data_IF_736397505958
#
_entry.id   IF_736397505958
#
_cell.length_a   1.000
_cell.length_b   1.000
_cell.length_c   1.000
_cell.angle_alpha   90.00
_cell.angle_beta   90.00
_cell.angle_gamma   90.00
#
_symmetry.space_group_name_H-M   'P 1'
#
loop_
_entity.id
_entity.type
_entity.pdbx_description
1 polymer ?
#
# COMPACT_ATOMS: atom_id res chain seq x y z
N UNK A 1 -18.84 6.46 16.41
CA UNK A 1 -18.00 7.81 16.00
C UNK A 1 -19.58 9.22 16.09
N UNK A 2 -20.90 8.78 15.83
CA UNK A 2 -22.23 8.77 16.33
C UNK A 2 -22.27 10.06 17.34
N UNK A 3 -22.05 9.16 18.07
CA UNK A 3 -22.31 9.15 19.64
C UNK A 3 -21.06 10.39 20.44
N UNK A 4 -19.81 10.58 20.05
CA UNK A 4 -18.70 11.56 20.45
C UNK A 4 -19.20 12.61 20.35
N UNK A 5 -19.56 12.79 19.10
CA UNK A 5 -20.34 14.58 18.68
C UNK A 5 -21.19 15.12 18.99
N UNK A 6 -21.90 14.27 19.93
CA UNK A 6 -23.25 14.02 20.99
C UNK A 6 -23.11 15.03 22.14
N UNK A 7 -21.96 14.42 22.86
CA UNK A 7 -21.59 14.16 24.39
C UNK A 7 -20.66 15.72 24.44
N UNK A 8 -19.83 16.41 23.15
CA UNK A 8 -19.57 17.71 23.33
C UNK A 8 -20.45 18.89 22.92
N UNK A 9 -21.45 18.59 23.07
CA UNK A 9 -22.51 19.49 22.26
C UNK A 9 -22.96 20.30 23.61
N UNK A 10 -23.25 19.46 24.73
CA UNK A 10 -24.36 19.93 25.81
C UNK A 10 -23.30 20.48 27.09
N UNK A 11 -22.19 20.07 27.01
CA UNK A 11 -21.36 21.01 28.09
C UNK A 11 -20.38 22.07 28.09
N UNK A 12 -20.75 22.79 26.52
CA UNK A 12 -20.08 24.39 26.32
C UNK A 12 -20.98 25.56 27.16
N UNK A 13 -20.91 25.21 28.32
CA UNK A 13 -20.59 26.70 29.42
C UNK A 13 -19.11 26.98 29.10
N UNK A 14 -18.90 28.45 28.56
CA UNK A 14 -17.70 29.14 27.62
C UNK A 14 -16.32 28.71 28.37
N UNK A 15 -15.82 27.75 28.67
CA UNK A 15 -14.54 27.58 28.90
C UNK A 15 -13.44 27.66 28.04
N UNK A 16 -12.76 28.37 27.54
CA UNK A 16 -11.84 28.26 27.06
C UNK A 16 -10.65 27.37 26.81
N UNK A 17 -10.57 25.97 26.04
CA UNK A 17 -10.06 25.06 26.34
C UNK A 17 -8.99 25.50 24.89
N UNK A 18 -7.86 24.83 24.96
CA UNK A 18 -7.11 24.97 23.97
C UNK A 18 -7.00 23.32 23.74
N UNK A 19 -6.83 22.66 22.20
CA UNK A 19 -7.02 21.45 22.04
C UNK A 19 -5.83 21.29 20.83
N UNK A 20 -4.97 20.47 21.00
CA UNK A 20 -3.73 20.29 20.64
C UNK A 20 -4.01 18.53 19.63
N UNK A 21 -4.17 18.19 18.59
CA UNK A 21 -4.72 17.04 17.80
C UNK A 21 -3.30 16.77 16.74
N UNK A 22 -3.12 15.38 16.74
CA UNK A 22 -1.82 15.18 15.81
C UNK A 22 -2.70 13.52 15.68
N UNK A 23 -2.15 13.23 13.95
CA UNK A 23 -2.64 12.30 13.70
C UNK A 23 -0.94 11.75 12.74
N UNK A 24 -0.67 10.27 13.00
CA UNK A 24 0.52 9.78 12.61
C UNK A 24 0.42 8.77 11.47
N UNK A 25 0.73 8.60 10.40
CA UNK A 25 0.19 7.76 9.37
C UNK A 25 1.43 6.82 9.44
N UNK A 26 1.77 6.36 10.38
CA UNK A 26 2.82 5.37 10.01
C UNK A 26 2.52 3.61 10.56
N UNK A 27 3.38 3.08 10.48
CA UNK A 27 3.58 1.78 11.32
C UNK A 27 3.69 2.02 12.71
N UNK A 28 3.59 0.94 13.84
CA UNK A 28 3.73 1.22 15.22
C UNK A 28 4.04 -0.28 15.78
N UNK A 29 5.28 -0.41 16.38
CA UNK A 29 5.48 -1.92 17.64
C UNK A 29 5.42 -1.21 19.10
N UNK A 30 4.28 -1.52 19.41
CA UNK A 30 4.03 -0.68 21.23
C UNK A 30 4.62 -1.97 21.76
N UNK A 31 5.84 -2.56 22.75
CA UNK A 31 6.00 -2.98 22.93
C UNK A 31 5.00 -2.80 24.58
N UNK A 32 5.31 -3.77 25.83
CA UNK A 32 5.28 -3.34 27.16
C UNK A 32 5.76 -1.95 27.75
N UNK A 33 7.11 -1.84 27.43
CA UNK A 33 8.27 -1.67 27.50
C UNK A 33 7.71 0.39 27.50
N UNK A 34 7.51 0.26 26.19
CA UNK A 34 7.10 1.79 25.29
C UNK A 34 5.86 1.79 25.67
N UNK A 35 4.81 0.88 26.30
CA UNK A 35 3.56 1.25 26.65
C UNK A 35 3.36 2.21 28.07
N UNK A 36 4.31 1.66 28.53
CA UNK A 36 4.56 1.71 30.35
C UNK A 36 5.31 2.92 30.20
N UNK A 37 6.08 3.12 29.31
CA UNK A 37 6.62 4.59 29.18
C UNK A 37 5.83 5.72 29.12
N UNK A 38 4.89 5.54 27.93
CA UNK A 38 4.20 6.14 27.46
C UNK A 38 2.91 6.77 28.57
N UNK A 39 2.81 5.81 29.25
CA UNK A 39 1.90 6.14 30.87
C UNK A 39 2.36 6.99 31.55
N UNK A 40 4.02 6.80 32.00
CA UNK A 40 4.54 7.04 32.66
C UNK A 40 4.97 8.61 32.34
N UNK A 41 4.82 8.72 31.17
CA UNK A 41 5.15 10.13 30.82
C UNK A 41 3.30 10.91 30.67
N UNK A 42 2.04 10.42 30.67
CA UNK A 42 1.20 10.88 30.72
C UNK A 42 1.20 11.36 32.36
N UNK A 43 1.54 10.24 33.49
CA UNK A 43 1.16 10.78 34.66
C UNK A 43 1.84 11.80 35.20
N UNK A 44 3.32 12.06 34.45
CA UNK A 44 4.52 12.88 34.88
C UNK A 44 3.65 14.27 34.25
N UNK A 45 3.13 14.45 33.22
CA UNK A 45 2.67 15.82 32.79
C UNK A 45 1.43 15.65 33.45
N UNK A 46 0.52 15.09 33.83
CA UNK A 46 -0.75 15.05 34.80
C UNK A 46 -0.22 15.72 36.45
N UNK A 47 0.60 15.38 37.24
CA UNK A 47 1.46 15.42 38.17
C UNK A 47 2.29 17.23 38.29
N UNK A 48 2.42 17.42 37.62
CA UNK A 48 2.66 18.93 36.94
C UNK A 48 1.51 20.26 36.99
N UNK A 49 0.55 19.78 37.03
CA UNK A 49 -1.00 20.49 37.18
C UNK A 49 -0.84 20.68 38.35
N UNK A 50 -1.40 21.94 38.76
CA UNK A 50 -1.71 22.57 40.45
C UNK A 50 -2.13 21.54 41.18
N UNK A 51 -3.15 20.65 40.53
CA UNK A 51 -4.32 19.64 41.66
C UNK A 51 -2.93 18.37 42.19
N UNK A 52 -2.12 18.31 41.38
CA UNK A 52 -0.98 17.22 41.45
C UNK A 52 -1.54 15.87 41.82
N UNK A 53 -3.06 15.97 41.00
CA UNK A 53 -4.15 15.05 40.66
C UNK A 53 -3.24 13.73 40.01
N UNK A 54 -3.38 12.44 40.51
CA UNK A 54 -2.98 11.09 39.36
C UNK A 54 -4.03 10.97 38.86
N UNK A 55 -4.26 10.89 37.48
CA UNK A 55 -5.34 10.67 36.12
C UNK A 55 -6.03 10.01 36.81
N UNK A 56 -7.57 9.68 36.10
CA UNK A 56 -7.81 8.67 35.77
C UNK A 56 -7.89 7.94 34.57
N UNK A 57 -7.10 6.69 34.56
CA UNK A 57 -6.77 6.15 33.16
C UNK A 57 -8.38 4.98 33.28
N UNK A 58 -9.05 5.25 31.69
CA UNK A 58 -9.45 4.32 31.00
C UNK A 58 -9.22 4.19 29.83
N UNK A 59 -9.19 2.67 29.81
CA UNK A 59 -8.55 1.77 28.34
C UNK A 59 -9.65 1.23 27.47
N UNK A 60 -9.55 1.70 26.44
CA UNK A 60 -11.10 0.75 25.36
C UNK A 60 -10.27 0.11 24.72
N UNK A 61 -10.06 -1.13 24.63
CA UNK A 61 -9.87 -2.16 23.64
C UNK A 61 -10.92 -3.00 22.78
N UNK A 62 -10.52 -2.85 21.60
CA UNK A 62 -11.23 -3.68 20.77
C UNK A 62 -10.55 -4.65 19.95
N UNK A 63 -11.07 -5.61 20.00
CA UNK A 63 -10.70 -7.69 19.81
C UNK A 63 -11.27 -7.50 18.18
N UNK A 64 -10.21 -8.63 17.54
CA UNK A 64 -10.54 -8.74 15.97
C UNK A 64 -11.81 -9.07 16.20
N UNK A 65 -12.56 -10.34 17.18
CA UNK A 65 -13.94 -10.60 16.98
C UNK A 65 -14.57 -9.68 17.28
N UNK A 66 -15.01 -8.15 17.21
CA UNK A 66 -15.22 -7.16 17.43
C UNK A 66 -15.66 -6.53 19.41
N UNK A 67 -15.49 -7.58 19.92
CA UNK A 67 -15.71 -7.28 21.62
C UNK A 67 -14.71 -6.27 21.82
N UNK A 68 -15.43 -5.19 22.80
CA UNK A 68 -14.64 -4.36 23.38
C UNK A 68 -14.68 -4.33 24.86
N UNK A 69 -13.76 -4.17 25.53
CA UNK A 69 -13.15 -4.38 26.49
C UNK A 69 -12.92 -2.93 27.50
N UNK A 70 -13.50 -2.78 28.75
CA UNK A 70 -13.46 -1.25 28.91
C UNK A 70 -12.43 -1.54 30.47
N UNK A 71 -11.28 -1.06 30.73
CA UNK A 71 -10.87 -1.36 32.08
C UNK A 71 -10.02 0.00 32.69
N UNK A 72 -9.57 0.32 33.70
CA UNK A 72 -8.96 1.21 34.44
C UNK A 72 -7.33 0.66 34.70
N UNK A 73 -6.88 -0.64 34.31
CA UNK A 73 -6.00 -1.11 34.93
C UNK A 73 -4.97 -1.22 33.81
N UNK A 74 -4.04 -1.64 33.74
CA UNK A 74 -3.05 -1.09 32.46
C UNK A 74 -2.02 -2.85 32.59
N UNK A 75 -2.25 -3.37 34.05
CA UNK A 75 -1.52 -4.54 34.05
C UNK A 75 -2.45 -5.54 33.27
N UNK A 76 -3.81 -5.95 33.36
CA UNK A 76 -4.72 -6.30 32.71
C UNK A 76 -4.80 -6.47 31.74
N UNK A 77 -4.46 -5.06 31.20
CA UNK A 77 -4.09 -5.41 29.38
C UNK A 77 -3.11 -5.85 29.11
N UNK A 78 -1.76 -5.78 29.65
CA UNK A 78 -0.69 -6.46 29.56
C UNK A 78 -0.53 -7.85 29.58
N UNK A 79 -1.32 -8.37 30.49
CA UNK A 79 -1.90 -10.04 30.88
C UNK A 79 -2.28 -10.56 29.40
N UNK A 80 -3.57 -9.73 29.26
CA UNK A 80 -4.17 -10.03 28.08
C UNK A 80 -3.85 -10.92 27.14
N UNK A 81 -4.32 -12.27 26.30
CA UNK A 81 -4.26 -13.18 25.44
C UNK A 81 -4.15 -11.61 24.33
N UNK A 82 -3.13 -11.69 22.74
CA UNK A 82 -3.59 -10.96 21.97
C UNK A 82 -3.23 -11.54 20.78
N UNK A 83 -3.71 -12.95 20.52
CA UNK A 83 -3.42 -13.75 19.74
C UNK A 83 -5.08 -14.29 18.85
N UNK A 84 -5.16 -14.84 17.82
CA UNK A 84 -6.15 -14.74 16.76
C UNK A 84 -7.17 -14.35 17.28
N UNK A 85 -8.74 -14.66 17.89
CA UNK A 85 -10.16 -13.83 17.86
C UNK A 85 -9.98 -13.21 19.22
N UNK A 86 -8.80 -12.52 19.75
CA UNK A 86 -8.66 -11.93 20.90
C UNK A 86 -7.77 -10.81 20.52
N UNK A 87 -6.50 -10.74 19.35
CA UNK A 87 -5.80 -10.32 18.77
C UNK A 87 -6.41 -8.39 18.54
N UNK A 88 -5.84 -7.92 19.48
CA UNK A 88 -6.02 -6.24 20.00
C UNK A 88 -5.90 -5.59 18.42
N UNK A 89 -7.60 -5.03 18.01
CA UNK A 89 -7.58 -4.33 16.46
C UNK A 89 -7.19 -3.19 17.24
N UNK A 90 -7.85 -2.06 18.11
CA UNK A 90 -7.96 -0.65 18.43
C UNK A 90 -7.76 -1.03 20.27
N UNK A 91 -6.30 0.27 20.11
CA UNK A 91 -6.21 0.62 21.91
C UNK A 91 -6.25 2.14 21.72
N UNK A 92 -7.38 2.18 23.00
CA UNK A 92 -8.02 3.62 23.25
C UNK A 92 -7.44 4.37 24.90
N UNK A 93 -6.27 4.94 25.14
CA UNK A 93 -5.99 5.47 26.16
C UNK A 93 -6.65 7.09 27.01
N UNK A 94 -7.95 6.86 27.25
CA UNK A 94 -7.48 7.98 27.88
C UNK A 94 -7.59 8.39 29.57
N UNK A 95 -7.10 9.57 29.43
CA UNK A 95 -6.57 10.05 31.02
C UNK A 95 -7.19 11.07 31.03
N UNK A 96 -7.43 11.70 32.18
CA UNK A 96 -8.53 12.45 32.84
C UNK A 96 -8.22 13.24 33.85
N UNK A 97 -8.19 14.16 34.40
CA UNK A 97 -7.86 14.84 35.18
C UNK A 97 -9.04 14.78 36.40
N UNK A 98 -8.80 15.17 37.63
CA UNK A 98 -9.75 14.89 38.64
C UNK A 98 -11.06 16.25 38.03
N UNK A 99 -10.42 17.46 38.08
CA UNK A 99 -10.87 18.27 37.26
C UNK A 99 -12.22 18.41 36.41
N UNK A 100 -11.13 17.41 35.78
CA UNK A 100 -12.03 17.40 34.29
C UNK A 100 -11.55 18.19 33.21
N UNK A 101 -11.08 19.03 33.67
CA UNK A 101 -10.27 20.10 32.80
C UNK A 101 -9.69 19.46 31.70
N UNK A 102 -8.66 18.66 31.75
CA UNK A 102 -7.73 18.51 31.30
C UNK A 102 -7.34 16.86 30.47
N UNK A 103 -7.56 16.08 29.73
CA UNK A 103 -7.80 15.46 28.92
C UNK A 103 -6.68 15.08 27.50
N UNK A 104 -5.99 13.72 27.80
CA UNK A 104 -4.96 12.92 26.74
C UNK A 104 -5.97 11.44 26.72
N UNK A 105 -6.07 12.03 24.95
CA UNK A 105 -6.78 10.88 24.44
C UNK A 105 -5.87 10.37 23.38
N UNK A 106 -5.14 8.86 23.76
CA UNK A 106 -4.35 8.23 22.76
C UNK A 106 -4.98 7.18 21.63
N UNK A 107 -5.15 7.02 20.38
CA UNK A 107 -5.54 6.26 19.54
C UNK A 107 -4.61 5.33 18.50
N UNK A 108 -4.07 3.88 19.28
CA UNK A 108 -3.77 2.76 17.98
C UNK A 108 -4.89 2.05 17.58
N UNK A 109 -4.76 2.45 16.22
CA UNK A 109 -5.55 1.57 15.45
C UNK A 109 -4.95 0.51 14.36
N UNK A 110 -5.61 -0.57 14.06
CA UNK A 110 -5.07 -1.53 13.19
C UNK A 110 -6.20 -1.37 12.18
N UNK A 111 -5.60 -1.74 10.48
CA UNK A 111 -6.01 -1.12 9.25
C UNK A 111 -7.11 -2.47 9.45
N UNK A 112 -7.77 -3.65 10.30
CA UNK A 112 -8.36 -4.71 10.17
C UNK A 112 -9.42 -4.23 10.19
N UNK A 113 -9.85 -3.11 10.55
CA UNK A 113 -11.34 -2.54 10.94
C UNK A 113 -11.88 -1.88 9.84
N UNK A 114 -12.78 -2.45 9.04
CA UNK A 114 -13.44 -1.57 8.13
C UNK A 114 -13.94 -0.28 8.33
N UNK A 115 -14.30 -0.08 9.77
CA UNK A 115 -14.91 0.90 10.31
C UNK A 115 -13.87 2.80 10.25
N UNK A 116 -13.25 2.44 9.92
CA UNK A 116 -12.46 3.95 9.48
C UNK A 116 -11.45 3.79 8.07
N UNK A 117 -12.53 4.14 7.15
CA UNK A 117 -11.19 4.60 5.52
C UNK A 117 -10.26 5.42 5.75
N UNK A 118 -10.13 6.04 6.92
CA UNK A 118 -8.98 6.79 7.21
C UNK A 118 -7.84 6.07 7.88
N UNK A 119 -6.75 5.96 7.01
CA UNK A 119 -5.53 5.36 6.77
C UNK A 119 -4.51 5.31 8.31
N UNK A 120 -4.98 6.26 9.60
CA UNK A 120 -4.51 6.98 10.38
C UNK A 120 -3.93 5.69 11.59
N UNK A 121 -2.89 5.53 11.66
CA UNK A 121 -2.28 4.56 12.43
C UNK A 121 -2.47 4.40 13.96
N UNK A 122 -2.15 6.09 13.98
CA UNK A 122 -2.18 6.62 15.71
C UNK A 122 -2.66 8.09 15.53
N UNK A 123 -3.30 8.68 16.46
CA UNK A 123 -4.29 9.46 16.50
C UNK A 123 -4.17 9.54 18.20
N UNK A 124 -3.74 10.95 18.88
CA UNK A 124 -3.99 11.75 20.04
C UNK A 124 -4.22 12.96 19.93
N UNK A 125 -5.46 13.63 20.64
CA UNK A 125 -5.63 14.76 21.28
C UNK A 125 -5.47 14.57 22.83
N UNK A 126 -5.13 15.91 22.90
CA UNK A 126 -5.05 16.76 24.83
C UNK A 126 -5.89 18.29 24.36
N UNK A 127 -6.45 18.16 25.21
CA UNK A 127 -7.29 19.44 25.92
C UNK A 127 -7.15 19.75 27.33
N UNK A 128 -6.84 20.93 27.38
CA UNK A 128 -6.42 21.47 28.54
C UNK A 128 -6.53 22.84 28.33
N UNK A 129 -7.36 23.54 29.77
CA UNK A 129 -7.25 24.94 29.75
C UNK A 129 -6.00 25.82 29.38
N UNK A 130 -5.03 25.70 30.31
CA UNK A 130 -3.71 25.31 29.93
C UNK A 130 -2.88 25.61 28.40
N UNK A 131 -2.77 26.15 27.99
CA UNK A 131 -2.44 25.95 26.30
C UNK A 131 -0.68 25.67 26.45
N UNK A 132 0.04 26.39 27.55
CA UNK A 132 1.67 25.78 27.44
C UNK A 132 1.51 24.38 27.89
N UNK A 133 0.91 24.16 29.04
CA UNK A 133 0.95 22.44 29.29
C UNK A 133 0.31 21.37 28.36
N UNK A 134 -0.87 21.47 27.32
CA UNK A 134 -0.78 21.19 26.41
C UNK A 134 0.28 21.10 25.24
N UNK A 135 0.96 22.03 24.53
CA UNK A 135 1.32 22.13 23.89
C UNK A 135 3.11 21.45 24.23
N UNK A 136 3.38 21.23 25.67
CA UNK A 136 4.67 20.51 25.94
C UNK A 136 4.33 19.16 26.06
N UNK A 137 2.89 19.14 26.88
CA UNK A 137 2.83 17.39 26.21
C UNK A 137 2.25 17.15 25.21
N UNK A 138 1.90 17.75 24.26
CA UNK A 138 2.05 17.36 23.01
C UNK A 138 3.77 16.51 22.28
N UNK A 139 4.11 18.00 22.50
CA UNK A 139 5.80 17.59 21.77
C UNK A 139 6.13 16.45 22.68
N UNK A 140 5.92 16.35 24.17
CA UNK A 140 6.92 15.19 24.84
C UNK A 140 6.25 14.01 24.52
N UNK A 141 4.39 13.59 23.86
CA UNK A 141 4.06 12.60 23.69
C UNK A 141 4.19 12.26 22.02
N UNK A 142 4.35 12.95 20.91
CA UNK A 142 4.96 12.85 19.59
C UNK A 142 6.67 12.87 19.86
N UNK A 143 7.51 12.71 20.30
CA UNK A 143 8.17 12.45 20.29
C UNK A 143 8.52 11.26 20.82
N UNK A 144 7.33 10.64 21.76
CA UNK A 144 7.74 9.09 22.43
C UNK A 144 6.91 8.40 21.35
N UNK A 145 5.80 8.98 20.54
CA UNK A 145 5.46 8.42 19.30
C UNK A 145 6.22 7.91 18.38
N UNK A 146 6.92 9.26 17.82
CA UNK A 146 7.60 8.88 16.90
C UNK A 146 8.82 7.49 17.42
N UNK A 147 9.15 7.21 18.56
CA UNK A 147 10.54 6.33 18.45
C UNK A 147 9.91 4.68 18.59
N UNK A 148 8.13 4.66 18.72
CA UNK A 148 7.07 3.48 17.99
C UNK A 148 7.20 3.65 17.12
N UNK A 149 6.98 4.37 15.92
CA UNK A 149 6.76 4.25 14.60
C UNK A 149 7.75 3.58 13.99
N UNK A 150 7.13 2.40 13.44
CA UNK A 150 7.61 1.66 12.68
C UNK A 150 7.56 2.48 11.07
N UNK A 151 8.72 3.22 10.45
CA UNK A 151 8.79 3.30 9.26
C UNK A 151 8.85 2.47 8.42
N UNK A 152 8.03 1.31 8.06
CA UNK A 152 7.90 0.43 6.98
C UNK A 152 8.14 0.38 6.35
N UNK A 153 9.69 1.67 5.44
CA UNK A 153 9.86 1.83 3.97
C UNK A 153 10.01 1.12 3.11
N UNK A 154 10.20 -0.42 3.60
CA UNK A 154 10.24 -1.83 2.98
C UNK A 154 8.89 -1.70 1.42
N UNK A 155 7.85 -1.48 2.63
CA UNK A 155 6.06 -1.84 1.93
C UNK A 155 6.26 -0.28 1.49
N UNK A 156 6.46 0.71 1.90
CA UNK A 156 6.09 2.04 0.79
C UNK A 156 6.56 2.01 -0.48
N UNK A 157 8.08 1.77 -0.32
CA UNK A 157 9.21 0.94 -1.97
C UNK A 157 8.13 -0.18 -2.48
N UNK A 158 7.83 -1.44 -1.83
CA UNK A 158 7.44 -2.40 -2.62
C UNK A 158 5.97 -1.82 -3.49
N UNK A 159 5.29 -1.13 -2.57
CA UNK A 159 4.16 -0.93 -3.34
C UNK A 159 4.17 0.37 -4.48
N UNK A 160 5.20 1.06 -4.42
CA UNK A 160 5.65 2.10 -5.27
C UNK A 160 6.19 1.24 -6.34
N UNK A 161 7.42 0.59 -6.29
CA UNK A 161 7.77 -0.20 -7.41
C UNK A 161 6.58 -0.73 -8.17
N UNK A 162 5.71 -1.57 -7.51
CA UNK A 162 4.61 -2.78 -8.12
C UNK A 162 3.73 -1.40 -8.93
N UNK A 163 3.34 -0.45 -8.51
CA UNK A 163 2.68 0.40 -9.62
C UNK A 163 3.13 0.68 -10.30
N UNK A 164 4.63 1.46 -10.26
CA UNK A 164 5.55 1.32 -11.43
C UNK A 164 6.15 0.66 -12.57
N UNK A 165 6.07 -0.42 -11.63
CA UNK A 165 5.82 -1.72 -12.77
C UNK A 165 5.00 -1.90 -13.77
N UNK A 166 3.72 -1.74 -12.73
CA UNK A 166 2.27 -2.11 -13.49
C UNK A 166 2.03 -1.28 -14.51
N UNK A 167 2.32 0.32 -14.06
CA UNK A 167 2.04 1.25 -15.15
C UNK A 167 2.93 1.43 -16.63
N UNK A 168 4.54 0.64 -16.11
CA UNK A 168 5.31 1.10 -17.37
C UNK A 168 4.81 -0.08 -18.22
N UNK A 169 4.66 -1.60 -18.01
CA UNK A 169 4.27 -2.64 -18.50
C UNK A 169 2.86 -2.20 -19.34
N UNK A 170 1.81 -1.71 -18.59
CA UNK A 170 0.74 -1.02 -19.12
C UNK A 170 0.88 -0.07 -20.53
N UNK A 171 1.81 0.90 -20.63
CA UNK A 171 2.48 1.68 -21.52
C UNK A 171 2.96 1.08 -22.40
N UNK A 172 3.48 0.13 -22.31
CA UNK A 172 4.36 -0.71 -23.46
C UNK A 172 3.80 -1.38 -24.09
N UNK A 173 2.46 -1.97 -23.50
CA UNK A 173 0.90 -2.66 -24.32
C UNK A 173 0.43 -1.87 -25.11
N UNK A 174 0.46 -0.53 -24.76
CA UNK A 174 -0.48 0.42 -25.63
C UNK A 174 0.50 0.82 -26.76
N UNK A 175 1.92 1.17 -26.32
CA UNK A 175 2.58 1.49 -27.50
C UNK A 175 3.19 0.42 -28.50
N UNK A 176 2.70 -0.96 -28.11
CA UNK A 176 2.47 -1.96 -28.70
C UNK A 176 1.42 -2.13 -29.66
N UNK A 177 0.51 -1.98 -29.24
CA UNK A 177 -1.29 -1.93 -29.63
C UNK A 177 -1.40 -0.29 -30.56
N UNK A 178 -0.63 0.21 -30.36
CA UNK A 178 -0.53 1.71 -31.32
C UNK A 178 0.44 1.48 -32.63
N UNK A 179 1.46 0.64 -32.24
CA UNK A 179 2.51 0.39 -33.39
C UNK A 179 1.36 -0.50 -34.23
N UNK A 180 1.18 -1.94 -34.01
CA UNK A 180 0.04 -2.41 -34.69
C UNK A 180 -0.86 -2.07 -35.50
N UNK A 181 -1.73 -1.01 -34.85
CA UNK A 181 -3.13 -0.35 -35.36
C UNK A 181 -2.25 0.60 -36.43
N UNK A 182 -1.25 1.57 -36.31
CA UNK A 182 -0.50 1.94 -37.36
C UNK A 182 -0.11 1.06 -38.39
N UNK A 183 0.20 -0.07 -38.61
CA UNK A 183 0.48 -1.04 -39.80
C UNK A 183 -0.69 -1.61 -39.96
N UNK A 184 -1.82 -1.36 -39.58
CA UNK A 184 -3.26 -1.66 -40.67
C UNK A 184 -3.05 -0.27 -41.72
N UNK A 185 -3.02 0.86 -41.39
CA UNK A 185 -3.10 2.30 -42.04
C UNK A 185 -2.23 2.14 -42.96
N UNK A 186 -1.11 1.74 -42.93
CA UNK A 186 0.03 1.69 -44.01
C UNK A 186 -0.25 0.49 -45.37
N UNK A 187 -1.41 -0.64 -45.03
CA UNK A 187 -1.80 -1.47 -45.84
C UNK A 187 -3.01 -0.87 -46.61
N UNK A 188 -3.87 -0.22 -46.01
CA UNK A 188 -4.80 0.48 -47.07
C UNK A 188 -4.14 1.73 -47.68
N UNK A 189 -3.07 2.40 -47.18
CA UNK A 189 -2.03 3.73 -48.35
C UNK A 189 -1.82 3.02 -49.40
N UNK A 190 -1.71 1.74 -49.44
CA UNK A 190 -0.97 1.15 -50.38
C UNK A 190 -2.19 0.51 -51.71
N UNK A 191 -3.44 0.19 -50.79
CA UNK A 191 -4.30 -0.04 -52.20
C UNK A 191 -5.36 1.12 -52.47
N UNK A 192 -5.12 2.28 -51.72
CA UNK A 192 -5.53 3.76 -52.21
C UNK A 192 -4.58 4.25 -53.28
N UNK A 193 -3.36 3.35 -52.87
CA UNK A 193 -2.27 4.23 -53.75
C UNK A 193 -2.28 3.35 -55.27
N UNK A 194 -2.55 2.09 -55.34
CA UNK A 194 -2.78 1.38 -56.49
C UNK A 194 -4.50 1.94 -57.49
N UNK A 195 -5.18 2.36 -56.39
CA UNK A 195 -6.49 3.20 -57.08
C UNK A 195 -6.68 4.51 -57.33
N UNK A 196 -5.68 5.36 -56.85
CA UNK A 196 -5.27 7.01 -57.25
C UNK A 196 -4.23 6.88 -58.21
N UNK A 197 -3.21 6.09 -58.79
CA UNK A 197 -2.33 5.82 -59.85
C UNK A 197 -3.64 5.11 -61.29
N UNK A 198 -4.80 4.69 -60.78
CA UNK A 198 -5.37 3.98 -61.85
C UNK A 198 -6.43 5.07 -62.00
N UNK A 199 -7.43 6.02 -60.91
CA UNK A 199 -7.61 7.08 -61.24
C UNK A 199 -7.04 8.32 -62.45
N UNK A 200 -5.54 8.24 -61.42
CA UNK A 200 -5.12 9.51 -62.62
C UNK A 200 -4.56 8.83 -63.97
N UNK A 201 -4.53 8.10 -64.24
CA UNK A 201 -4.29 7.30 -65.71
C UNK A 201 -5.51 7.69 -66.86
N UNK A 202 -7.38 7.27 -65.65
CA UNK A 202 -8.36 7.22 -66.56
C UNK A 202 -8.23 9.15 -66.47
N UNK A 203 -8.09 10.08 -65.81
CA UNK A 203 -8.52 11.23 -65.98
C UNK A 203 -7.57 11.62 -66.99
N UNK A 204 -6.19 11.13 -67.16
CA UNK A 204 -5.27 11.60 -68.73
C UNK A 204 -6.27 11.42 -69.77
N UNK A 205 -6.96 9.67 -70.35
CA UNK A 205 -7.20 9.73 -71.53
C UNK A 205 -6.34 8.40 -71.89
N UNK A 206 -5.05 7.95 -70.80
CA UNK A 206 -4.62 6.73 -71.09
C UNK A 206 -5.64 5.52 -71.68
N UNK A 207 -4.87 5.08 -72.29
CA UNK A 207 -5.67 3.44 -72.79
C UNK A 207 -5.52 2.26 -71.67
N UNK A 208 -6.16 2.85 -70.97
CA UNK A 208 -6.56 1.87 -69.59
C UNK A 208 -6.99 0.12 -69.89
N UNK A 209 -6.26 -0.77 -69.84
CA UNK A 209 -6.61 -2.53 -69.87
C UNK A 209 -6.94 -2.44 -68.67
N UNK A 210 -8.56 -2.61 -68.12
CA UNK A 210 -9.74 -2.56 -67.45
C UNK A 210 -9.52 -4.07 -66.88
N UNK A 211 -8.79 -5.20 -67.33
CA UNK A 211 -8.53 -6.69 -66.78
C UNK A 211 -7.56 -6.46 -66.00
N UNK A 212 -6.56 -5.79 -66.72
CA UNK A 212 -5.13 -5.53 -66.73
C UNK A 212 -5.40 -4.97 -64.46
N UNK A 213 -6.36 -3.75 -64.77
CA UNK A 213 -6.25 -2.60 -63.79
C UNK A 213 -6.99 -3.43 -62.47
N UNK A 214 -8.18 -4.24 -63.04
CA UNK A 214 -8.59 -5.17 -62.14
C UNK A 214 -8.14 -6.40 -61.47
N UNK A 215 -7.37 -7.39 -62.09
CA UNK A 215 -6.14 -8.19 -61.46
C UNK A 215 -5.04 -7.18 -60.85
N UNK A 216 -4.26 -6.04 -60.50
CA UNK A 216 -3.45 -5.25 -60.02
C UNK A 216 -4.46 -5.21 -58.56
N UNK A 217 -5.61 -4.70 -58.86
CA UNK A 217 -6.44 -3.88 -57.33
C UNK A 217 -7.01 -5.61 -56.64
N UNK A 218 -7.26 -6.57 -57.46
CA UNK A 218 -7.29 -8.05 -56.80
C UNK A 218 -6.02 -8.63 -56.27
N UNK A 219 -5.39 -8.25 -56.90
CA UNK A 219 -3.63 -8.89 -56.10
C UNK A 219 -3.62 -8.08 -54.99
N UNK A 220 -3.25 -6.78 -54.95
CA UNK A 220 -3.41 -5.93 -53.78
C UNK A 220 -4.10 -6.45 -52.58
N UNK A 221 -5.52 -6.50 -52.72
CA UNK A 221 -6.77 -6.74 -51.78
C UNK A 221 -6.01 -8.56 -51.20
N UNK A 222 -5.87 -9.39 -52.51
CA UNK A 222 -5.35 -10.85 -51.89
C UNK A 222 -4.06 -10.48 -51.16
N UNK A 223 -2.78 -10.07 -51.31
CA UNK A 223 -1.59 -10.27 -50.64
C UNK A 223 -2.03 -9.09 -49.39
N UNK A 224 -2.85 -8.09 -49.58
CA UNK A 224 -2.85 -7.38 -47.74
C UNK A 224 -4.37 -8.45 -47.32
N UNK A 225 -5.16 -9.28 -47.69
CA UNK A 225 -5.89 -10.23 -47.13
C UNK A 225 -5.40 -11.73 -46.59
N UNK A 226 -3.85 -11.84 -47.22
CA UNK A 226 -3.19 -13.46 -46.43
C UNK A 226 -2.36 -12.76 -45.60
N UNK A 227 -2.27 -11.56 -45.35
CA UNK A 227 -1.85 -11.00 -44.04
C UNK A 227 -2.78 -10.67 -43.08
N UNK A 228 -4.26 -10.71 -43.18
CA UNK A 228 -5.40 -10.14 -42.27
C UNK A 228 -5.79 -11.53 -41.69
N UNK A 229 -4.98 -12.72 -41.93
CA UNK A 229 -5.27 -13.89 -40.94
C UNK A 229 -5.25 -13.76 -39.89
N UNK A 230 -6.17 -13.02 -39.04
CA UNK A 230 -6.53 -12.26 -37.80
C UNK A 230 -5.43 -13.07 -36.84
N UNK A 231 -5.72 -14.82 -36.78
CA UNK A 231 -5.70 -15.70 -35.82
C UNK A 231 -3.74 -15.61 -36.27
N UNK A 232 -3.31 -15.54 -37.04
CA UNK A 232 -1.74 -15.62 -37.21
C UNK A 232 -1.28 -14.27 -36.23
N UNK A 233 -1.57 -13.09 -36.42
CA UNK A 233 -1.31 -11.62 -35.59
C UNK A 233 -2.13 -11.89 -34.06
N UNK A 234 -3.80 -12.80 -33.43
CA UNK A 234 -3.37 -13.36 -32.44
C UNK A 234 -2.41 -13.60 -31.54
N UNK A 235 -2.32 -14.66 -32.38
CA UNK A 235 -0.52 -15.81 -31.53
C UNK A 235 -0.11 -14.91 -31.00
N UNK A 236 0.57 -13.60 -31.43
CA UNK A 236 1.48 -12.70 -31.08
C UNK A 236 0.93 -12.62 -29.92
N UNK A 237 0.22 -11.80 -29.69
CA UNK A 237 -1.93 -11.10 -28.40
C UNK A 237 -1.01 -11.92 -27.35
N UNK A 238 -1.34 -13.28 -27.68
CA UNK A 238 -1.29 -14.36 -26.28
C UNK A 238 0.30 -14.48 -25.99
N UNK A 239 1.19 -14.36 -26.90
CA UNK A 239 2.66 -14.32 -26.21
C UNK A 239 2.98 -13.15 -25.53
N UNK A 240 1.94 -11.96 -25.34
CA UNK A 240 2.08 -10.80 -24.48
C UNK A 240 0.94 -10.77 -23.44
N UNK A 241 -0.47 -11.00 -23.79
CA UNK A 241 -1.26 -11.39 -22.72
C UNK A 241 -1.11 -12.74 -21.74
N UNK A 242 0.13 -13.59 -21.57
CA UNK A 242 0.08 -14.67 -20.96
C UNK A 242 1.28 -14.17 -20.33
N UNK A 243 2.37 -13.88 -19.99
CA UNK A 243 3.56 -12.97 -19.26
C UNK A 243 2.63 -12.24 -18.63
N UNK A 244 1.95 -11.44 -18.91
CA UNK A 244 0.92 -10.21 -18.36
C UNK A 244 -0.06 -10.70 -17.21
N UNK A 245 -0.65 -11.47 -17.88
CA UNK A 245 -1.41 -12.11 -16.40
C UNK A 245 -0.72 -12.47 -15.18
N UNK A 246 0.40 -13.49 -15.50
CA UNK A 246 0.74 -14.31 -15.23
C UNK A 246 2.01 -13.15 -14.00
N UNK A 247 2.83 -12.20 -14.68
CA UNK A 247 2.96 -11.38 -13.50
C UNK A 247 2.16 -10.53 -12.39
N UNK A 248 0.97 -10.10 -13.07
CA UNK A 248 -0.22 -9.57 -12.61
C UNK A 248 -0.52 -10.41 -11.15
N UNK A 249 -0.86 -11.77 -11.36
CA UNK A 249 -1.25 -13.16 -10.32
C UNK A 249 0.22 -13.28 -9.22
N UNK A 250 1.11 -13.15 -10.21
CA UNK A 250 2.53 -13.09 -9.34
C UNK A 250 2.58 -11.70 -8.12
N UNK A 251 2.34 -10.37 -8.70
CA UNK A 251 2.50 -9.42 -8.00
C UNK A 251 1.24 -9.57 -6.57
N UNK A 252 0.37 -9.93 -6.37
CA UNK A 252 -0.87 -10.00 -5.67
C UNK A 252 -0.55 -11.29 -5.05
N UNK A 253 0.40 -11.78 -5.19
CA UNK A 253 0.70 -13.12 -4.43
C UNK A 253 1.68 -12.72 -3.71
N UNK A 254 2.94 -11.92 -3.61
CA UNK A 254 4.11 -11.17 -3.59
C UNK A 254 3.49 -10.18 -2.57
N UNK A 255 2.48 -9.14 -2.62
CA UNK A 255 1.86 -8.58 -1.83
C UNK A 255 0.95 -9.24 -0.41
N UNK A 256 0.35 -9.78 -0.64
CA UNK A 256 -0.46 -11.08 -0.02
C UNK A 256 0.57 -11.57 1.19
N UNK A 257 2.04 -12.11 1.05
CA UNK A 257 2.97 -12.48 1.47
C UNK A 257 3.61 -10.97 1.78
N UNK A 258 3.86 -9.85 1.26
CA UNK A 258 4.44 -8.67 1.99
C UNK A 258 3.73 -8.32 3.35
N UNK A 259 2.12 -8.63 3.60
CA UNK A 259 1.13 -7.79 4.25
C UNK A 259 1.29 -8.98 5.45
N UNK A 260 1.19 -10.36 5.26
CA UNK A 260 1.21 -10.86 5.86
C UNK A 260 2.68 -11.39 7.41
N UNK A 261 3.39 -11.38 6.19
CA UNK A 261 5.49 -11.17 7.15
C UNK A 261 5.69 -9.79 7.61
N UNK A 262 4.96 -8.37 6.66
CA UNK A 262 5.66 -7.79 7.21
C UNK A 262 4.43 -6.52 8.10
N UNK A 263 3.59 -7.13 9.30
CA UNK A 263 2.76 -6.05 9.74
C UNK A 263 3.18 -5.19 9.93
N UNK A 264 2.72 -3.62 10.13
CA UNK A 264 3.58 -2.66 10.13
C UNK A 264 2.39 -2.16 11.57
N UNK A 265 1.52 -3.02 12.24
CA UNK A 265 0.30 -2.08 13.33
C UNK A 265 0.98 -3.50 14.52
N UNK A 266 1.52 -3.43 15.29
CA UNK A 266 1.69 -4.43 16.25
C UNK A 266 1.51 -3.76 17.77
N UNK A 267 0.63 -4.47 18.78
CA UNK A 267 0.93 -4.46 19.73
C UNK A 267 1.66 -5.79 20.00
N UNK A 268 2.87 -6.07 20.75
CA UNK A 268 4.24 -7.09 21.35
C UNK A 268 3.90 -7.02 22.99
N UNK A 269 3.34 -8.06 23.53
CA UNK A 269 3.41 -8.04 24.54
C UNK A 269 1.99 -9.65 24.74
N UNK A 270 2.34 -10.07 26.01
CA UNK A 270 1.45 -11.85 26.25
C UNK A 270 1.75 -12.50 25.01
N UNK A 271 1.70 -13.53 24.43
CA UNK A 271 1.35 -14.95 23.78
C UNK A 271 2.18 -14.36 22.28
N UNK A 272 1.40 -13.23 22.03
CA UNK A 272 2.01 -12.62 20.63
C UNK A 272 2.92 -12.34 20.39
N UNK A 273 3.84 -12.29 21.47
CA UNK A 273 5.16 -12.26 21.40
C UNK A 273 5.96 -13.51 20.49
N UNK A 274 5.90 -14.42 20.66
CA UNK A 274 6.11 -15.96 20.52
C UNK A 274 5.31 -16.24 18.69
N UNK A 275 4.28 -15.76 18.39
CA UNK A 275 4.00 -15.32 17.05
C UNK A 275 4.67 -14.61 16.51
N UNK A 276 4.89 -13.26 17.06
CA UNK A 276 5.83 -12.52 16.12
C UNK A 276 7.17 -12.56 16.00
N UNK A 277 7.75 -13.53 16.62
CA UNK A 277 8.84 -13.88 16.60
C UNK A 277 9.28 -14.96 15.12
N UNK A 278 8.31 -16.00 15.19
CA UNK A 278 7.66 -17.07 14.63
C UNK A 278 8.14 -16.15 13.30
N UNK A 279 7.01 -15.14 12.89
CA UNK A 279 6.90 -14.51 11.84
C UNK A 279 8.38 -13.32 11.26
N UNK A 280 8.90 -13.01 12.11
CA UNK A 280 10.57 -12.59 11.91
C UNK A 280 11.04 -13.82 11.11
N UNK A 281 11.22 -15.24 12.51
CA UNK A 281 11.97 -16.35 11.54
C UNK A 281 11.48 -16.66 10.49
N UNK A 282 11.08 -16.29 9.61
CA UNK A 282 9.97 -17.05 8.31
C UNK A 282 10.41 -16.00 7.41
N UNK A 283 9.91 -15.02 7.95
CA UNK A 283 10.62 -13.18 7.06
C UNK A 283 12.00 -13.74 6.95
N UNK A 284 13.00 -14.23 7.71
CA UNK A 284 14.41 -13.67 7.46
C UNK A 284 15.10 -15.00 6.67
N UNK A 285 14.26 -15.91 6.39
CA UNK A 285 14.57 -17.31 6.14
C UNK A 285 13.87 -17.08 4.67
N UNK A 286 12.69 -16.31 4.39
CA UNK A 286 12.16 -16.23 2.75
C UNK A 286 12.98 -14.99 2.35
N UNK A 287 13.87 -13.77 2.95
CA UNK A 287 14.34 -12.84 2.61
C UNK A 287 15.66 -13.33 2.21
N UNK A 288 16.47 -14.42 2.79
CA UNK A 288 17.02 -15.05 2.53
C UNK A 288 17.33 -16.24 1.21
N UNK A 289 16.47 -16.61 1.04
CA UNK A 289 16.06 -17.28 -0.43
C UNK A 289 15.79 -16.65 -1.24
N UNK A 290 15.34 -15.77 -1.33
CA UNK A 290 15.16 -14.83 -2.24
C UNK A 290 16.69 -14.17 -2.67
N UNK A 291 17.39 -13.83 -1.88
CA UNK A 291 18.56 -13.21 -1.99
C UNK A 291 19.55 -14.20 -2.96
N UNK A 292 19.65 -15.62 -1.60
CA UNK A 292 20.25 -16.23 -2.61
C UNK A 292 19.57 -17.15 -3.99
N UNK A 293 18.58 -16.98 -4.38
CA UNK A 293 18.19 -17.59 -5.91
C UNK A 293 18.67 -16.58 -6.40
N UNK A 294 18.33 -15.32 -6.07
CA UNK A 294 19.11 -14.13 -6.82
C UNK A 294 20.53 -13.99 -7.32
N UNK A 295 21.22 -14.67 -6.01
CA UNK A 295 22.89 -14.72 -6.20
C UNK A 295 23.26 -15.63 -6.79
N UNK A 296 22.72 -16.86 -7.22
CA UNK A 296 22.67 -18.01 -7.90
C UNK A 296 22.36 -17.55 -9.26
N UNK A 297 21.43 -16.82 -9.95
CA UNK A 297 20.79 -16.14 -11.02
C UNK A 297 21.74 -15.41 -11.71
N UNK A 298 22.73 -14.13 -11.08
CA UNK A 298 23.81 -14.18 -11.41
C UNK A 298 25.52 -14.71 -11.63
N UNK A 299 25.45 -15.51 -10.72
CA UNK A 299 26.76 -16.16 -10.84
C UNK A 299 26.41 -17.75 -11.95
N UNK A 300 25.16 -17.82 -12.06
CA UNK A 300 24.90 -19.00 -13.36
C UNK A 300 25.21 -17.94 -14.87
N UNK A 301 24.65 -16.97 -14.73
CA UNK A 301 24.51 -16.05 -16.17
C UNK A 301 26.08 -15.26 -16.34
N UNK A 302 26.77 -15.01 -15.34
CA UNK A 302 28.30 -14.81 -15.37
C UNK A 302 28.85 -16.04 -16.06
N UNK A 303 29.13 -17.40 -14.96
CA UNK A 303 29.65 -18.67 -15.61
C UNK A 303 29.31 -18.66 -17.16
N UNK A 304 27.81 -18.67 -17.61
CA UNK A 304 28.04 -19.03 -19.40
C UNK A 304 27.94 -17.92 -19.85
N UNK A 305 28.45 -16.64 -19.81
CA UNK A 305 28.81 -15.90 -20.76
C UNK A 305 30.58 -16.14 -20.20
N UNK A 306 30.70 -16.25 -19.61
CA UNK A 306 32.70 -17.07 -19.10
C UNK A 306 32.62 -18.06 -20.40
N UNK A 307 32.09 -18.68 -20.27
CA UNK A 307 32.01 -20.45 -20.98
C UNK A 307 32.57 -20.09 -22.50
N UNK A 308 30.84 -19.44 -22.52
CA UNK A 308 30.92 -18.74 -24.43
C UNK A 308 31.79 -18.62 -24.72
N UNK A 309 32.68 -17.25 -24.37
CA UNK A 309 33.75 -16.48 -24.46
C UNK A 309 34.84 -17.47 -24.89
N UNK A 310 34.90 -18.67 -24.20
CA UNK A 310 36.36 -19.53 -23.85
C UNK A 310 35.97 -20.55 -25.10
N UNK A 311 34.72 -20.55 -25.34
CA UNK A 311 34.04 -21.95 -27.11
C UNK A 311 34.07 -20.76 -28.70
N UNK A 312 34.33 -20.03 -28.00
CA UNK A 312 34.33 -18.66 -29.25
C UNK A 312 35.95 -18.45 -29.76
N UNK A 313 36.95 -18.27 -28.77
CA UNK A 313 38.16 -18.29 -28.83
C UNK A 313 38.84 -19.87 -29.59
#
# INVERSE_FOLDING_TARGET
>A
MYIYNQINQIMSASNNYTETSRTINSGFLLNEQEFRRLIEIIIEQFEKIEDKSTPDFKFIIKNFNGFVIETHDLDFILKMENDGSSQIIDLEINSVSKSLQNTIIILFSNNFSDRTKEDKSIRYSIKSENRDWAMISSSLIDDRLNKININNKAFTFTRRLLLSLTTLLMIGMLTYLMFNLNSIETKNVNTLKVLKNLEFKLNHNENINFVKALIEVERSKINNNQDIAFFGKTKYFMWVIIPFLFIMTFFDSVKKIIIKYFPNRIFYWGDYIDKYDKIIKRRNIFIGFVFITLFISIVVNLFSNFLWAQIVK
#
